data_IF_733197568909
#
_entry.id   IF_733197568909
#
_cell.length_a   1.000
_cell.length_b   1.000
_cell.length_c   1.000
_cell.angle_alpha   90.00
_cell.angle_beta   90.00
_cell.angle_gamma   90.00
#
_symmetry.space_group_name_H-M   'P 1'
#
loop_
_entity.id
_entity.type
_entity.pdbx_description
1 polymer ?
#
# COMPACT_ATOMS: atom_id res chain seq x y z
N UNK A 1 22.06 -5.24 -10.62
CA UNK A 1 21.19 -5.20 -11.85
C UNK A 1 21.31 -3.52 -11.83
N UNK A 2 21.70 -2.97 -12.65
CA UNK A 2 21.99 -1.47 -12.77
C UNK A 2 20.02 -1.12 -12.94
N UNK A 3 20.43 0.14 -12.28
CA UNK A 3 18.69 1.42 -12.12
C UNK A 3 18.71 2.26 -13.78
N UNK A 4 18.08 1.47 -14.65
CA UNK A 4 18.06 2.16 -16.24
C UNK A 4 16.36 2.74 -16.28
N UNK A 5 16.71 3.72 -16.95
CA UNK A 5 15.55 4.19 -17.18
C UNK A 5 14.16 3.77 -17.84
N UNK A 6 14.09 2.36 -18.18
CA UNK A 6 13.06 1.68 -18.34
C UNK A 6 12.38 0.84 -16.67
N UNK A 7 13.40 0.44 -16.05
CA UNK A 7 13.17 0.08 -14.42
C UNK A 7 12.24 1.53 -13.58
N UNK A 8 12.81 2.36 -13.85
CA UNK A 8 12.33 4.16 -13.37
C UNK A 8 10.85 4.26 -14.15
N UNK A 9 10.55 4.12 -15.22
CA UNK A 9 9.48 3.93 -15.97
C UNK A 9 8.50 2.79 -15.90
N UNK A 10 8.58 1.76 -15.19
CA UNK A 10 7.82 0.65 -15.01
C UNK A 10 7.40 0.74 -13.46
N UNK A 11 8.48 1.01 -12.93
CA UNK A 11 8.22 1.65 -11.32
C UNK A 11 7.11 2.86 -11.21
N UNK A 12 7.40 3.33 -12.15
CA UNK A 12 6.55 4.89 -11.82
C UNK A 12 4.99 4.23 -12.10
N UNK A 13 4.96 3.72 -13.76
CA UNK A 13 3.80 3.19 -13.82
C UNK A 13 3.17 2.13 -12.98
N UNK A 14 3.64 1.62 -12.09
CA UNK A 14 3.43 0.72 -11.25
C UNK A 14 2.35 1.73 -10.06
N UNK A 15 3.49 2.48 -9.66
CA UNK A 15 3.14 3.35 -8.65
C UNK A 15 1.82 4.40 -9.57
N UNK A 16 1.66 4.43 -10.25
CA UNK A 16 0.40 5.09 -10.81
C UNK A 16 -0.64 4.62 -10.55
N UNK A 17 -0.53 3.36 -10.92
CA UNK A 17 -1.71 2.41 -11.01
C UNK A 17 -2.06 2.06 -10.08
N UNK A 18 -1.35 1.19 -9.00
CA UNK A 18 -1.88 0.92 -7.03
C UNK A 18 -2.67 2.56 -6.74
N UNK A 19 -1.83 4.12 -7.31
CA UNK A 19 -2.43 5.26 -6.57
C UNK A 19 -3.94 5.28 -7.52
N UNK A 20 -4.29 5.33 -8.75
CA UNK A 20 -5.36 4.94 -9.25
C UNK A 20 -6.34 3.88 -8.66
N UNK A 21 -5.86 2.68 -8.43
CA UNK A 21 -6.61 1.51 -7.44
C UNK A 21 -6.83 2.39 -6.41
N UNK A 22 -5.92 2.70 -5.86
CA UNK A 22 -6.49 3.32 -4.09
C UNK A 22 -7.79 4.28 -4.47
N UNK A 23 -7.32 4.98 -5.28
CA UNK A 23 -8.08 6.57 -4.87
C UNK A 23 -9.88 5.80 -5.51
N UNK A 24 -9.81 4.74 -6.83
CA UNK A 24 -11.09 4.14 -6.79
C UNK A 24 -11.49 3.36 -5.55
N UNK A 25 -11.15 2.72 -4.78
CA UNK A 25 -11.95 2.39 -3.56
C UNK A 25 -11.92 2.41 -2.46
N UNK A 26 -11.01 3.79 -2.11
CA UNK A 26 -11.02 4.79 -0.72
C UNK A 26 -12.26 4.82 -0.92
N UNK A 27 -13.49 5.43 -1.56
CA UNK A 27 -14.42 5.95 -0.81
C UNK A 27 -15.28 4.49 -0.05
N UNK A 28 -15.38 3.62 -0.52
CA UNK A 28 -15.83 2.40 -0.35
C UNK A 28 -15.32 1.70 1.03
N UNK A 29 -13.66 1.49 0.96
CA UNK A 29 -12.88 1.66 2.74
C UNK A 29 -13.03 2.26 3.36
N UNK A 30 -13.56 3.88 2.72
CA UNK A 30 -13.87 4.75 4.10
C UNK A 30 -15.12 4.49 4.64
N UNK A 31 -16.33 4.48 3.78
CA UNK A 31 -17.34 3.77 3.98
C UNK A 31 -17.40 2.71 5.19
N UNK A 32 -16.72 1.44 4.82
CA UNK A 32 -16.74 0.51 5.73
C UNK A 32 -16.33 0.92 7.01
N UNK A 33 -15.03 1.73 6.98
CA UNK A 33 -14.52 1.93 8.40
C UNK A 33 -15.26 2.65 9.72
N UNK A 34 -16.29 3.68 8.64
CA UNK A 34 -17.91 4.35 9.23
C UNK A 34 -18.81 3.65 9.90
N UNK A 35 -18.47 2.38 9.45
CA UNK A 35 -19.84 1.70 10.20
C UNK A 35 -20.26 1.43 11.56
N UNK A 36 -21.58 2.09 12.19
CA UNK A 36 -21.35 1.95 13.44
C UNK A 36 -21.22 0.56 14.14
N UNK A 37 -20.57 0.56 14.62
CA UNK A 37 -21.13 -1.06 15.90
C UNK A 37 -22.24 -1.00 16.56
N UNK A 38 -23.09 -0.09 16.94
CA UNK A 38 -24.26 -0.16 17.46
C UNK A 38 -25.11 -0.99 17.26
N UNK A 39 -26.12 -1.58 17.89
CA UNK A 39 -27.07 -2.62 17.37
C UNK A 39 -27.05 -3.86 18.19
N UNK A 40 -28.24 -4.71 18.35
CA UNK A 40 -28.10 -6.14 18.19
C UNK A 40 -27.51 -6.88 17.03
N UNK A 41 -27.08 -7.99 17.62
CA UNK A 41 -25.91 -8.72 17.31
C UNK A 41 -26.83 -9.87 15.42
N UNK A 42 -28.26 -9.84 15.53
CA UNK A 42 -29.27 -9.95 14.51
C UNK A 42 -29.04 -9.32 13.70
N UNK A 43 -28.73 -7.95 14.15
CA UNK A 43 -29.24 -6.58 12.57
C UNK A 43 -28.03 -6.33 12.23
N UNK A 44 -26.48 -6.89 12.64
CA UNK A 44 -25.18 -6.54 11.86
C UNK A 44 -24.85 -7.42 10.83
N UNK A 45 -25.89 -8.68 10.83
CA UNK A 45 -25.23 -9.19 9.03
C UNK A 45 -24.72 -8.34 7.41
N UNK A 46 -26.03 -7.50 7.37
CA UNK A 46 -25.00 -6.31 6.37
C UNK A 46 -23.79 -6.08 6.51
N UNK A 47 -24.17 -5.56 7.46
CA UNK A 47 -22.86 -4.54 8.17
C UNK A 47 -21.53 -4.87 8.04
N UNK A 48 -21.29 -6.51 8.55
CA UNK A 48 -20.39 -7.17 8.96
C UNK A 48 -20.06 -8.01 7.50
N UNK A 49 -21.00 -8.06 6.08
CA UNK A 49 -20.62 -8.47 5.13
C UNK A 49 -19.89 -7.18 4.21
N UNK A 50 -20.97 -6.11 4.25
CA UNK A 50 -19.90 -4.90 3.60
C UNK A 50 -18.48 -4.41 4.45
N UNK A 51 -18.22 -4.82 5.59
CA UNK A 51 -16.96 -4.72 6.14
C UNK A 51 -15.76 -5.65 5.26
N UNK A 52 -16.42 -6.70 5.32
CA UNK A 52 -15.68 -8.07 4.87
C UNK A 52 -15.00 -7.75 3.96
N UNK A 53 -16.23 -7.52 2.51
CA UNK A 53 -16.09 -6.94 1.47
C UNK A 53 -15.25 -6.33 0.72
N UNK A 54 -15.31 -4.93 1.54
CA UNK A 54 -14.29 -3.64 1.43
C UNK A 54 -12.84 -4.44 2.19
N UNK A 55 -12.73 -5.04 2.62
CA UNK A 55 -11.24 -6.12 3.61
C UNK A 55 -11.08 -7.05 2.44
N UNK A 56 -11.63 -7.90 1.72
CA UNK A 56 -11.21 -8.73 1.22
C UNK A 56 -11.18 -8.98 -0.85
N UNK A 57 -11.89 -7.62 -0.67
CA UNK A 57 -12.03 -7.53 -2.44
C UNK A 57 -11.21 -6.02 -2.43
N UNK A 58 -10.64 -5.60 -1.87
CA UNK A 58 -10.26 -3.89 -1.69
C UNK A 58 -8.96 -3.95 -1.26
N UNK A 59 -9.11 -3.67 -0.02
CA UNK A 59 -7.84 -3.40 0.87
C UNK A 59 -7.30 -4.22 0.92
N UNK A 60 -6.99 -5.68 1.23
CA UNK A 60 -6.31 -6.48 1.30
C UNK A 60 -5.07 -6.77 -0.11
N UNK A 61 -6.17 -6.52 -1.51
CA UNK A 61 -5.86 -7.26 -3.08
C UNK A 61 -4.74 -5.74 -2.92
N UNK A 62 -4.91 -4.84 -2.99
CA UNK A 62 -4.58 -3.13 -2.64
C UNK A 62 -2.94 -3.33 -2.06
N UNK A 63 -3.15 -4.08 -0.57
CA UNK A 63 -1.69 -4.51 -0.22
C UNK A 63 -1.23 -5.16 -0.34
N UNK A 64 -1.96 -6.05 -0.73
CA UNK A 64 -0.63 -7.68 -1.52
C UNK A 64 0.09 -6.97 -2.60
N UNK A 65 -0.71 -6.27 -3.79
CA UNK A 65 -0.13 -5.73 -4.69
C UNK A 65 1.02 -4.65 -4.62
N UNK A 66 0.86 -3.40 -3.59
CA UNK A 66 2.08 -2.97 -3.13
C UNK A 66 3.06 -3.60 -2.37
N UNK A 67 3.02 -4.79 -1.40
CA UNK A 67 3.76 -5.01 -0.82
C UNK A 67 4.90 -5.66 -2.25
N UNK A 68 4.05 -6.58 -2.98
CA UNK A 68 4.89 -7.14 -4.16
C UNK A 68 5.46 -6.46 -4.71
N UNK A 69 5.62 -4.96 -5.28
CA UNK A 69 5.96 -4.10 -5.56
C UNK A 69 7.29 -3.32 -5.04
N UNK A 70 7.23 -3.26 -3.86
CA UNK A 70 7.90 -2.99 -2.62
C UNK A 70 9.20 -4.12 -2.76
N UNK A 71 8.91 -5.22 -2.22
CA UNK A 71 9.26 -6.36 -2.40
C UNK A 71 10.44 -6.71 -3.70
N UNK A 72 9.21 -6.44 -5.47
CA UNK A 72 9.99 -6.34 -6.44
C UNK A 72 11.11 -5.35 -6.79
N UNK A 73 11.39 -4.18 -6.46
CA UNK A 73 11.84 -3.11 -6.53
C UNK A 73 12.76 -2.87 -5.58
N UNK A 74 12.82 -3.54 -4.27
CA UNK A 74 13.45 -3.79 -2.87
C UNK A 74 15.27 -3.68 -3.13
N UNK A 75 15.46 -5.07 -3.50
CA UNK A 75 17.02 -5.39 -4.05
C UNK A 75 17.74 -3.83 -5.25
N UNK A 76 16.75 -3.68 -6.26
CA UNK A 76 17.66 -2.90 -6.40
C UNK A 76 17.78 -1.59 -5.99
N UNK A 77 16.59 -1.04 -4.89
CA UNK A 77 16.42 0.30 -4.20
C UNK A 77 18.17 0.42 -3.11
N UNK A 78 17.69 -0.80 -2.31
CA UNK A 78 18.51 -0.78 -1.39
C UNK A 78 19.95 -0.69 -1.71
N UNK A 79 20.22 -1.28 -2.70
CA UNK A 79 21.95 -1.17 -4.46
C UNK A 79 21.82 0.44 -4.13
N UNK A 80 21.15 1.04 -4.28
CA UNK A 80 21.33 2.12 -4.46
C UNK A 80 21.75 2.99 -3.48
N UNK A 81 20.67 3.24 -2.53
CA UNK A 81 21.11 3.75 -1.36
C UNK A 81 22.47 3.61 -0.82
N UNK A 82 22.85 2.20 -0.77
CA UNK A 82 23.88 1.24 -0.09
C UNK A 82 25.13 2.04 -0.95
N UNK A 83 25.03 1.88 -2.33
CA UNK A 83 26.40 2.37 -3.23
C UNK A 83 26.14 4.47 -2.85
N UNK A 84 25.15 4.96 -2.30
CA UNK A 84 25.34 6.44 -2.36
C UNK A 84 26.05 6.69 -0.73
N UNK A 85 25.76 5.96 0.29
CA UNK A 85 26.48 5.84 1.43
C UNK A 85 27.37 5.75 1.54
N UNK A 86 28.06 4.43 0.43
CA UNK A 86 29.57 3.80 1.01
C UNK A 86 30.31 4.94 -0.03
N UNK A 87 30.19 5.98 -0.87
CA UNK A 87 30.54 6.33 -2.05
C UNK A 87 31.11 7.95 -1.88
N UNK A 88 32.11 8.31 -1.05
CA UNK A 88 32.83 9.28 -0.30
C UNK A 88 33.28 9.92 -1.02
N UNK A 89 33.53 9.51 -2.80
CA UNK A 89 34.68 9.61 -3.89
C UNK A 89 33.91 10.03 -4.49
N UNK A 90 33.39 11.81 -4.92
CA UNK A 90 32.82 12.55 -5.69
C UNK A 90 32.19 11.47 -6.88
N UNK A 91 31.62 10.69 -6.70
CA UNK A 91 30.72 9.94 -8.11
C UNK A 91 29.77 11.00 -8.44
N UNK A 92 29.69 11.20 -10.10
CA UNK A 92 28.45 12.05 -10.17
C UNK A 92 27.17 11.85 -9.97
N UNK A 93 26.25 12.15 -9.65
CA UNK A 93 24.63 13.09 -8.87
C UNK A 93 24.30 11.93 -10.64
N UNK A 94 23.67 10.57 -10.30
CA UNK A 94 22.67 9.94 -10.79
C UNK A 94 21.52 10.40 -10.87
N UNK A 95 20.52 11.15 -11.66
CA UNK A 95 19.03 11.52 -11.31
C UNK A 95 18.69 10.14 -11.80
N UNK A 96 18.28 9.38 -12.12
CA UNK A 96 17.60 7.99 -12.47
C UNK A 96 17.91 7.50 -11.27
N UNK A 97 18.75 6.98 -10.56
CA UNK A 97 18.76 6.28 -9.71
C UNK A 97 17.78 6.97 -8.42
N UNK A 98 18.27 8.08 -7.85
CA UNK A 98 17.83 8.89 -7.05
C UNK A 98 16.27 9.05 -7.60
N UNK A 99 15.59 9.10 -8.67
CA UNK A 99 14.15 9.24 -8.40
C UNK A 99 13.70 8.26 -8.56
N UNK A 100 14.60 7.05 -8.93
CA UNK A 100 13.62 5.71 -8.58
C UNK A 100 13.36 5.04 -6.88
N UNK A 101 14.42 5.89 -6.43
CA UNK A 101 14.77 5.98 -4.82
C UNK A 101 13.28 6.68 -4.52
N UNK A 102 13.13 7.64 -4.84
CA UNK A 102 11.98 8.76 -4.70
C UNK A 102 10.65 7.75 -4.96
N UNK A 103 10.28 7.33 -6.31
CA UNK A 103 9.50 6.55 -6.44
C UNK A 103 9.13 5.02 -5.55
N UNK A 104 9.86 4.61 -5.06
CA UNK A 104 10.29 3.44 -4.21
C UNK A 104 9.81 3.74 -3.08
N UNK A 105 10.00 5.25 -2.40
CA UNK A 105 9.39 5.51 -1.16
C UNK A 105 8.31 6.08 -0.71
N UNK A 106 7.81 6.59 -2.22
CA UNK A 106 6.25 6.85 -2.02
C UNK A 106 5.52 5.38 -2.05
N UNK A 107 6.03 4.40 -2.78
CA UNK A 107 5.18 3.18 -3.09
C UNK A 107 5.51 2.68 -1.53
N UNK A 108 5.92 2.64 -0.84
CA UNK A 108 6.22 2.54 0.61
C UNK A 108 5.08 3.34 1.96
N UNK A 109 5.42 4.37 1.51
CA UNK A 109 4.63 5.25 1.92
C UNK A 109 2.90 4.43 1.95
N UNK A 110 2.93 4.62 0.74
CA UNK A 110 1.39 3.87 0.17
C UNK A 110 0.87 3.32 0.66
N UNK A 111 1.77 2.01 1.03
CA UNK A 111 1.76 0.62 1.69
C UNK A 111 1.75 0.63 3.39
N UNK A 112 2.26 1.92 4.02
CA UNK A 112 2.33 2.04 4.89
C UNK A 112 0.28 2.74 5.67
N UNK A 113 -0.22 3.85 4.42
CA UNK A 113 -1.23 4.20 4.50
C UNK A 113 -2.22 3.19 4.34
N UNK A 114 -2.02 1.87 3.63
CA UNK A 114 -2.94 1.07 2.99
C UNK A 114 -3.07 -0.15 4.26
N UNK A 115 -2.46 -0.38 4.72
CA UNK A 115 -1.81 -1.27 5.91
C UNK A 115 -2.96 -0.89 7.27
N UNK A 116 -2.93 0.66 7.66
CA UNK A 116 -3.78 1.14 8.30
C UNK A 116 -5.17 1.31 7.92
N UNK A 117 -5.03 0.94 6.89
CA UNK A 117 -6.53 0.98 6.72
C UNK A 117 -7.09 -0.84 7.22
N UNK A 118 -5.86 -1.18 6.21
CA UNK A 118 -6.68 -2.86 6.51
C UNK A 118 -6.53 -3.15 7.90
N UNK A 119 -5.77 -2.70 9.23
CA UNK A 119 -5.62 -2.98 10.04
C UNK A 119 -6.91 -1.93 10.91
N UNK A 120 -7.27 -1.26 10.26
CA UNK A 120 -8.74 -0.63 11.11
C UNK A 120 -9.93 -1.38 10.53
N UNK A 121 -10.09 -1.65 9.26
CA UNK A 121 -11.34 -2.60 8.57
C UNK A 121 -11.44 -3.84 9.65
N UNK A 122 -10.04 -4.60 9.73
CA UNK A 122 -9.28 -6.04 10.16
C UNK A 122 -10.20 -5.99 12.06
N UNK A 123 -9.99 -4.90 12.50
CA UNK A 123 -10.41 -4.77 14.11
C UNK A 123 -11.75 -3.98 14.37
N UNK A 124 -12.34 -3.64 12.98
CA UNK A 124 -13.63 -3.46 13.08
C UNK A 124 -14.90 -4.67 12.71
N UNK A 125 -13.88 -5.54 11.83
CA UNK A 125 -14.36 -7.26 11.58
C UNK A 125 -14.65 -7.78 12.13
N UNK A 126 -13.71 -7.77 13.48
CA UNK A 126 -13.53 -8.99 14.72
C UNK A 126 -14.42 -8.40 15.64
N UNK A 127 -14.19 -6.91 16.02
CA UNK A 127 -15.26 -6.23 17.11
C UNK A 127 -16.73 -6.21 16.42
N UNK A 128 -17.26 -6.13 15.21
CA UNK A 128 -18.64 -6.88 15.08
C UNK A 128 -18.88 -8.47 15.25
N UNK A 129 -18.23 -8.95 14.93
CA UNK A 129 -18.07 -10.68 15.36
C UNK A 129 -18.37 -10.60 16.35
N UNK A 130 -17.84 -10.20 17.58
CA UNK A 130 -17.55 -10.20 19.50
C UNK A 130 -19.31 -10.32 19.51
N UNK A 131 -19.75 -11.17 20.32
CA UNK A 131 -20.77 -11.56 20.77
C UNK A 131 -20.96 -10.59 22.43
N UNK A 132 -21.77 -9.45 22.43
CA UNK A 132 -21.86 -8.81 23.20
C UNK A 132 -22.45 -9.48 25.02
#
# INVERSE_FOLDING_TARGET
MDVDGDLLTAAGLLLATLGLLFAAWHPEIAAATEVSSRGKLADRGPRIAQVKQALVFRAAPLLIAIVFVVLACGPPAVMVVVHALGDHRGNPYDPVRALFVGVWSLTIGMGFAVAAQVRTLYAKWRRLNEPD
#
